data_IF_662206510444
#
_entry.id   IF_662206510444
#
_cell.length_a   1.000
_cell.length_b   1.000
_cell.length_c   1.000
_cell.angle_alpha   90.00
_cell.angle_beta   90.00
_cell.angle_gamma   90.00
#
_symmetry.space_group_name_H-M   'P 1'
#
loop_
_entity.id
_entity.type
_entity.pdbx_description
1 polymer ?
#
# COMPACT_ATOMS: atom_id res chain seq x y z
N UNK A 1 15.35 -24.03 7.37
CA UNK A 1 15.62 -22.47 7.20
C UNK A 1 15.30 -21.77 9.01
N UNK A 2 16.38 -21.33 9.38
CA UNK A 2 16.22 -21.02 10.93
C UNK A 2 14.86 -20.26 11.78
N UNK A 3 14.10 -20.35 12.40
CA UNK A 3 12.91 -20.10 13.32
C UNK A 3 12.89 -18.78 13.16
N UNK A 4 14.33 -18.32 14.10
CA UNK A 4 14.19 -17.04 13.82
C UNK A 4 13.64 -15.76 13.04
N UNK A 5 14.54 -16.34 11.59
CA UNK A 5 13.91 -15.99 10.30
C UNK A 5 12.52 -15.87 9.45
N UNK A 6 11.80 -16.70 10.54
CA UNK A 6 10.41 -17.14 9.69
C UNK A 6 9.50 -15.88 10.66
N UNK A 7 9.79 -16.39 12.19
CA UNK A 7 9.17 -14.73 13.01
C UNK A 7 9.41 -13.43 12.68
N UNK A 8 10.16 -12.93 12.54
CA UNK A 8 10.82 -12.03 11.52
C UNK A 8 10.39 -11.19 9.82
N UNK A 9 9.73 -12.52 8.85
CA UNK A 9 9.39 -12.69 7.98
C UNK A 9 7.96 -12.40 8.04
N UNK A 10 6.93 -13.03 8.84
CA UNK A 10 5.49 -12.88 9.39
C UNK A 10 5.74 -11.06 9.81
N UNK A 11 6.17 -10.94 11.01
CA UNK A 11 5.83 -9.45 11.60
C UNK A 11 6.44 -8.20 10.17
N UNK A 12 7.08 -8.37 8.98
CA UNK A 12 7.73 -7.46 8.49
C UNK A 12 6.19 -7.69 7.45
N UNK A 13 5.57 -9.40 6.80
CA UNK A 13 4.49 -8.88 6.36
C UNK A 13 3.18 -8.00 6.65
N UNK A 14 3.24 -8.71 7.84
CA UNK A 14 2.00 -8.13 8.31
C UNK A 14 2.18 -6.62 8.91
N UNK A 15 3.40 -5.76 9.09
CA UNK A 15 3.76 -4.42 9.44
C UNK A 15 3.74 -3.69 7.83
N UNK A 16 3.83 -4.50 6.77
CA UNK A 16 3.76 -4.01 5.10
C UNK A 16 2.16 -3.59 5.14
N UNK A 17 1.37 -4.55 5.53
CA UNK A 17 -0.14 -4.84 5.52
C UNK A 17 -1.01 -3.69 6.25
N UNK A 18 -0.32 -3.43 7.52
CA UNK A 18 -1.09 -2.92 8.22
C UNK A 18 -0.48 -1.02 7.95
N UNK A 19 0.51 -0.82 7.76
CA UNK A 19 1.22 0.52 6.77
C UNK A 19 0.06 0.74 5.98
N UNK A 20 0.22 0.05 5.21
CA UNK A 20 -0.89 0.50 4.11
C UNK A 20 -2.21 0.87 4.36
N UNK A 21 -2.71 0.22 5.39
CA UNK A 21 -3.86 0.36 6.34
C UNK A 21 -4.16 1.88 6.28
N UNK A 22 -2.79 1.84 7.64
CA UNK A 22 -2.52 3.72 7.48
C UNK A 22 -2.54 4.63 6.75
N UNK A 23 -2.19 4.57 5.45
CA UNK A 23 -2.02 5.26 4.48
C UNK A 23 -3.26 6.20 3.73
N UNK A 24 -4.29 4.56 3.65
CA UNK A 24 -5.43 5.16 3.30
C UNK A 24 -6.35 5.98 4.29
N UNK A 25 -6.15 6.09 5.67
CA UNK A 25 -6.65 6.43 6.75
C UNK A 25 -6.51 7.92 6.63
N UNK A 26 -5.14 7.90 6.82
CA UNK A 26 -4.27 9.39 6.71
C UNK A 26 -4.63 10.46 5.59
N UNK A 27 -5.10 9.69 4.11
CA UNK A 27 -5.44 10.21 2.97
C UNK A 27 -6.63 10.74 2.94
N UNK A 28 -7.22 9.73 3.39
CA UNK A 28 -8.91 10.49 3.78
C UNK A 28 -9.51 11.17 4.70
N UNK A 29 -8.43 11.32 5.35
CA UNK A 29 -8.77 12.16 6.95
C UNK A 29 -7.96 13.70 6.48
N UNK A 30 -7.05 13.55 5.63
CA UNK A 30 -6.77 15.07 5.03
C UNK A 30 -7.31 15.14 4.26
N UNK A 31 -8.49 14.47 3.00
CA UNK A 31 -9.03 14.86 2.25
C UNK A 31 -10.40 15.69 3.10
N UNK A 32 -10.54 15.09 3.78
CA UNK A 32 -12.27 15.32 4.97
C UNK A 32 -11.46 16.86 5.80
N UNK A 33 -10.40 16.93 6.17
CA UNK A 33 -9.78 18.07 7.20
C UNK A 33 -9.73 19.31 5.89
N UNK A 34 -9.25 19.08 4.36
CA UNK A 34 -9.04 19.83 3.66
C UNK A 34 -11.20 20.67 3.34
N UNK A 35 -11.92 19.14 2.94
CA UNK A 35 -13.18 19.48 2.99
C UNK A 35 -13.82 20.48 4.38
N UNK A 36 -13.89 20.12 5.04
CA UNK A 36 -13.85 20.78 6.43
C UNK A 36 -13.47 22.23 6.46
N UNK A 37 -12.33 22.70 6.30
CA UNK A 37 -11.55 23.99 6.59
C UNK A 37 -12.03 24.32 5.43
N UNK A 38 -12.05 23.94 4.29
CA UNK A 38 -12.83 25.16 2.63
C UNK A 38 -14.33 25.35 3.57
N UNK A 39 -15.21 23.96 3.71
CA UNK A 39 -16.69 24.65 4.39
C UNK A 39 -16.43 25.64 5.16
N UNK A 40 -15.77 25.63 6.29
CA UNK A 40 -15.24 26.59 7.51
C UNK A 40 -15.36 28.33 7.18
N UNK A 41 -14.19 27.77 5.91
CA UNK A 41 -14.18 29.32 5.61
C UNK A 41 -15.16 30.23 4.44
N UNK A 42 -15.98 29.29 3.39
CA UNK A 42 -16.25 29.62 2.24
C UNK A 42 -18.02 29.51 2.85
N UNK A 43 -18.29 28.79 3.76
CA UNK A 43 -19.92 28.51 4.38
C UNK A 43 -20.18 27.39 3.13
N UNK A 44 -20.04 27.38 2.36
CA UNK A 44 -20.98 26.55 1.30
C UNK A 44 -20.11 24.76 1.05
N UNK A 45 -21.77 24.44 1.55
CA UNK A 45 -21.68 23.26 2.46
C UNK A 45 -21.17 22.15 1.51
N UNK A 46 -21.07 22.13 0.19
CA UNK A 46 -20.77 21.32 -1.55
C UNK A 46 -19.48 21.16 -1.55
N UNK A 47 -18.16 22.39 -0.99
CA UNK A 47 -17.23 22.09 -0.99
C UNK A 47 -16.30 20.82 0.20
N UNK A 48 -17.34 20.59 1.28
CA UNK A 48 -17.11 19.94 1.91
C UNK A 48 -16.49 18.16 0.63
N UNK A 49 -17.43 18.21 0.42
CA UNK A 49 -17.44 17.00 -0.56
C UNK A 49 -16.30 16.62 -1.78
N UNK A 50 -15.99 17.96 -2.37
CA UNK A 50 -14.71 18.52 -3.03
C UNK A 50 -13.94 17.75 -2.28
N UNK A 51 -13.25 17.73 -0.92
CA UNK A 51 -12.04 17.11 -0.25
C UNK A 51 -12.37 15.76 0.43
N UNK A 52 -13.41 15.51 0.22
CA UNK A 52 -14.18 13.90 0.79
C UNK A 52 -13.44 13.47 -0.96
N UNK A 53 -14.42 13.33 -1.93
CA UNK A 53 -13.74 12.74 -3.12
C UNK A 53 -12.27 12.64 -3.68
N UNK A 54 -11.66 13.95 -3.45
CA UNK A 54 -10.04 14.08 -3.74
C UNK A 54 -9.55 12.54 -2.47
N UNK A 55 -10.11 12.50 -1.11
CA UNK A 55 -9.13 11.81 -0.20
C UNK A 55 -9.14 10.57 -0.52
N UNK A 56 -10.71 10.22 -1.17
CA UNK A 56 -11.22 9.00 -1.25
C UNK A 56 -10.27 8.63 -2.45
N UNK A 57 -10.42 9.42 -3.54
CA UNK A 57 -9.46 9.05 -4.98
C UNK A 57 -7.92 9.27 -4.72
N UNK A 58 -7.59 9.93 -3.84
CA UNK A 58 -6.23 9.33 -3.61
C UNK A 58 -5.49 7.93 -2.05
N UNK A 59 -6.63 7.69 -1.77
CA UNK A 59 -6.68 6.48 -1.09
C UNK A 59 -6.33 5.43 -1.94
N UNK A 60 -7.38 5.49 -3.08
CA UNK A 60 -7.68 4.07 -4.24
C UNK A 60 -5.94 4.32 -5.02
N UNK A 61 -5.89 5.19 -5.22
CA UNK A 61 -4.56 5.37 -6.28
C UNK A 61 -3.34 4.69 -5.30
N UNK A 62 -3.51 5.15 -4.26
CA UNK A 62 -2.08 4.36 -3.21
C UNK A 62 -2.30 3.28 -2.91
N UNK A 63 -3.58 2.33 -2.90
CA UNK A 63 -3.89 1.00 -2.85
C UNK A 63 -3.38 0.28 -4.10
N UNK A 64 -3.93 1.25 -5.26
CA UNK A 64 -3.41 0.43 -6.91
C UNK A 64 -2.22 0.41 -6.69
N UNK A 65 -1.39 1.66 -6.21
CA UNK A 65 0.42 1.22 -6.68
C UNK A 65 0.75 0.55 -5.82
N UNK A 66 0.19 0.46 -4.88
CA UNK A 66 0.90 -0.19 -3.50
C UNK A 66 0.60 -2.32 -4.00
N UNK A 67 -0.48 -2.43 -4.38
CA UNK A 67 -0.99 -3.47 -4.98
C UNK A 67 -0.17 -3.48 -6.14
N UNK A 68 0.24 -3.04 -7.07
CA UNK A 68 0.76 -3.65 -8.40
C UNK A 68 2.29 -3.56 -7.53
N UNK A 69 2.61 -3.11 -6.74
CA UNK A 69 4.51 -2.92 -6.44
C UNK A 69 4.45 -4.79 -5.78
N UNK A 70 3.80 -4.99 -4.77
CA UNK A 70 3.32 -6.13 -4.06
C UNK A 70 3.16 -7.21 -5.64
N UNK A 71 2.32 -7.49 -6.27
CA UNK A 71 2.43 -8.56 -7.67
C UNK A 71 3.32 -8.64 -7.93
N UNK A 72 4.12 -7.63 -8.45
CA UNK A 72 5.40 -7.31 -9.56
C UNK A 72 6.56 -7.93 -8.48
N UNK A 73 6.53 -7.84 -7.23
CA UNK A 73 7.78 -8.24 -6.40
C UNK A 73 7.17 -9.78 -5.99
N UNK A 74 6.07 -10.09 -5.83
CA UNK A 74 5.75 -11.55 -5.96
C UNK A 74 5.98 -12.45 -7.71
N UNK A 75 6.19 -11.88 -8.74
CA UNK A 75 6.38 -12.40 -9.68
C UNK A 75 7.83 -11.88 -9.74
N UNK A 76 8.62 -11.35 -9.51
CA UNK A 76 10.28 -11.70 -9.41
C UNK A 76 11.03 -12.87 -8.18
N UNK A 77 10.01 -12.55 -7.55
CA UNK A 77 10.25 -13.43 -6.43
C UNK A 77 9.91 -14.95 -6.78
N UNK A 78 8.97 -15.25 -7.96
CA UNK A 78 8.51 -16.67 -8.58
C UNK A 78 9.73 -16.71 -9.32
N UNK A 79 10.02 -16.08 -10.38
CA UNK A 79 11.31 -16.23 -11.43
C UNK A 79 12.35 -16.57 -10.94
N UNK A 80 13.14 -15.97 -9.54
CA UNK A 80 14.08 -15.69 -9.01
C UNK A 80 14.19 -17.20 -8.22
N UNK A 81 13.44 -17.84 -7.97
CA UNK A 81 13.08 -19.22 -7.35
C UNK A 81 13.07 -20.32 -8.45
N UNK A 82 12.46 -20.18 -9.82
CA UNK A 82 12.24 -20.76 -10.65
C UNK A 82 13.66 -21.37 -11.47
N UNK A 83 14.69 -19.95 -11.49
CA UNK A 83 15.52 -20.22 -12.42
C UNK A 83 16.92 -20.51 -10.87
N UNK A 84 16.51 -20.59 -9.57
CA UNK A 84 17.46 -21.14 -9.03
C UNK A 84 17.98 -22.89 -9.01
N UNK A 85 16.88 -23.51 -9.39
CA UNK A 85 16.86 -24.88 -9.78
C UNK A 85 17.21 -25.07 -11.13
N UNK A 86 17.17 -24.49 -12.16
CA UNK A 86 17.92 -24.61 -13.74
C UNK A 86 19.60 -24.00 -13.70
N UNK A 87 20.09 -23.18 -12.86
CA UNK A 87 20.91 -22.75 -12.60
C UNK A 87 22.19 -23.90 -11.75
N UNK A 88 21.35 -24.56 -10.83
CA UNK A 88 21.99 -25.60 -10.10
C UNK A 88 22.52 -26.81 -10.96
N UNK A 89 21.67 -26.75 -11.72
CA UNK A 89 21.93 -28.04 -12.77
C UNK A 89 22.40 -27.99 -13.95
N UNK A 90 23.07 -26.72 -14.15
CA UNK A 90 24.30 -26.51 -15.17
C UNK A 90 25.64 -26.71 -14.69
N UNK A 91 25.41 -26.51 -12.97
CA UNK A 91 27.22 -26.46 -12.30
C UNK A 91 27.29 -27.71 -12.04
N UNK A 92 26.54 -28.55 -11.99
CA UNK A 92 26.47 -29.99 -11.89
C UNK A 92 27.53 -30.82 -13.09
#
# INVERSE_FOLDING_TARGET
MNNKKKIIRKGIEAADGLSLGISIVVAILIGVGIGFFLKKTTGIFWLFWIGVFIGIGAAILNVFKAYKAQVKSYEEFKEENRYKDLRNDTKA
#
